data_IF_278761111676
#
_entry.id   IF_278761111676
#
_cell.length_a   1.000
_cell.length_b   1.000
_cell.length_c   1.000
_cell.angle_alpha   90.00
_cell.angle_beta   90.00
_cell.angle_gamma   90.00
#
_symmetry.space_group_name_H-M   'P 1'
#
loop_
_entity.id
_entity.type
_entity.pdbx_description
1 polymer ?
#
# COMPACT_ATOMS: atom_id res chain seq x y z
N UNK A 1 4.78 7.14 -1.82
CA UNK A 1 6.60 6.92 -2.16
C UNK A 1 6.74 5.46 -2.61
N UNK A 2 5.83 4.82 -3.49
CA UNK A 2 6.45 3.76 -4.07
C UNK A 2 7.67 2.77 -4.32
N UNK A 3 8.55 3.40 -4.79
CA UNK A 3 10.51 3.19 -5.31
C UNK A 3 10.63 2.63 -3.66
N UNK A 4 10.09 3.10 -2.41
CA UNK A 4 11.18 2.91 -0.71
C UNK A 4 10.40 1.64 -0.66
N UNK A 5 8.91 1.15 -1.04
CA UNK A 5 8.40 0.57 -0.82
C UNK A 5 9.15 -1.05 -1.24
N UNK A 6 8.99 -0.94 -2.52
CA UNK A 6 10.24 -1.64 -3.55
C UNK A 6 11.42 -2.29 -2.67
N UNK A 7 11.94 -1.30 -2.56
CA UNK A 7 13.43 -1.97 -2.35
C UNK A 7 13.41 -2.31 -0.50
N UNK A 8 12.44 -1.82 -0.18
CA UNK A 8 11.97 -2.91 1.29
C UNK A 8 11.79 -4.06 1.36
N UNK A 9 10.71 -4.30 0.53
CA UNK A 9 10.28 -5.28 0.22
C UNK A 9 11.02 -6.26 -0.47
N UNK A 10 12.32 -5.81 -1.00
CA UNK A 10 13.29 -6.91 -1.79
C UNK A 10 14.90 -7.24 -1.10
N UNK A 11 14.36 -6.42 0.14
CA UNK A 11 15.54 -6.65 1.57
C UNK A 11 14.70 -7.72 2.57
N UNK A 12 13.61 -7.70 2.94
CA UNK A 12 13.26 -8.58 3.94
C UNK A 12 12.70 -8.97 3.27
N UNK A 13 12.23 -10.88 4.77
CA UNK A 13 11.40 -11.81 4.23
C UNK A 13 9.93 -11.56 5.22
N UNK A 14 9.98 -10.82 5.86
CA UNK A 14 8.99 -10.04 6.78
C UNK A 14 7.76 -9.27 6.07
N UNK A 15 6.37 -9.58 6.20
CA UNK A 15 4.92 -8.91 5.46
C UNK A 15 5.08 -7.32 5.99
N UNK A 16 5.33 -6.36 4.98
CA UNK A 16 5.73 -5.27 5.19
C UNK A 16 4.22 -4.79 5.02
N UNK A 17 3.79 -4.07 6.03
CA UNK A 17 2.49 -3.08 5.86
C UNK A 17 2.73 -1.26 5.70
N UNK A 18 2.05 -1.27 4.79
CA UNK A 18 2.69 0.56 4.17
C UNK A 18 1.31 1.17 4.79
N UNK A 19 1.89 2.52 5.42
CA UNK A 19 0.94 3.71 6.05
C UNK A 19 1.48 5.17 5.86
N UNK A 20 0.54 5.90 6.01
CA UNK A 20 0.84 7.25 6.21
C UNK A 20 1.03 7.88 4.71
N UNK A 21 -0.03 8.76 4.27
CA UNK A 21 -0.33 9.74 3.16
C UNK A 21 -0.16 8.85 2.13
N UNK A 22 -1.51 7.83 1.94
CA UNK A 22 -2.34 6.92 1.31
C UNK A 22 -3.59 8.22 1.13
N UNK A 23 -3.23 8.96 -0.31
CA UNK A 23 -4.39 10.16 -0.53
C UNK A 23 -5.65 9.64 -1.61
N UNK A 24 -5.48 8.81 -2.23
CA UNK A 24 -6.14 8.05 -3.46
C UNK A 24 -6.02 6.78 -3.64
N UNK A 25 -6.80 6.13 -4.80
CA UNK A 25 -6.49 5.16 -5.17
C UNK A 25 -5.04 4.70 -5.77
N UNK A 26 -4.79 5.66 -6.38
CA UNK A 26 -3.56 5.14 -6.85
C UNK A 26 -2.26 4.67 -6.12
N UNK A 27 -2.02 5.73 -5.03
CA UNK A 27 -1.39 5.43 -3.88
C UNK A 27 -1.30 4.32 -3.53
N UNK A 28 -2.48 3.80 -3.32
CA UNK A 28 -2.70 2.57 -2.94
C UNK A 28 -2.45 1.37 -3.78
N UNK A 29 -2.87 1.24 -4.57
CA UNK A 29 -2.69 0.91 -5.98
C UNK A 29 -0.88 0.25 -6.11
N UNK A 30 -0.14 1.65 -5.95
CA UNK A 30 0.73 1.54 -6.32
C UNK A 30 1.79 0.83 -4.96
N UNK A 31 1.60 1.51 -3.73
CA UNK A 31 1.73 0.50 -2.59
C UNK A 31 1.89 -0.97 -2.82
N UNK A 32 0.37 -1.38 -3.44
CA UNK A 32 0.58 -2.89 -2.92
C UNK A 32 1.08 -3.48 -4.16
N UNK A 33 1.56 -2.87 -5.42
CA UNK A 33 2.20 -3.65 -6.49
C UNK A 33 4.23 -2.94 -5.94
N UNK A 34 4.27 -2.69 -4.94
CA UNK A 34 5.25 -2.66 -4.66
C UNK A 34 5.74 -3.70 -4.00
N UNK A 35 5.00 -4.50 -3.56
CA UNK A 35 4.77 -5.45 -2.43
C UNK A 35 4.63 -5.85 -1.46
N UNK A 36 3.91 -5.00 -0.39
CA UNK A 36 3.49 -4.67 0.75
C UNK A 36 1.75 -5.31 0.53
N UNK A 37 1.93 -5.90 1.86
CA UNK A 37 0.69 -7.24 2.03
C UNK A 37 -0.52 -6.21 2.33
N UNK A 38 -0.67 -5.38 3.39
CA UNK A 38 -1.98 -4.54 3.63
C UNK A 38 -1.13 -3.13 3.43
N UNK A 39 -2.19 -2.07 4.09
CA UNK A 39 -2.19 -0.60 4.14
C UNK A 39 -3.27 0.10 5.24
N UNK A 40 -2.55 0.63 5.94
CA UNK A 40 -2.87 1.17 7.38
C UNK A 40 -2.92 2.63 6.80
N UNK A 41 -4.29 2.82 6.75
CA UNK A 41 -4.93 4.68 6.71
C UNK A 41 -6.12 4.72 7.32
N UNK A 42 -6.30 6.30 7.63
CA UNK A 42 -7.59 6.87 8.15
C UNK A 42 -7.87 7.40 6.95
N UNK A 43 -8.07 7.26 5.87
CA UNK A 43 -8.93 7.64 4.53
C UNK A 43 -9.70 6.63 4.13
N UNK A 44 -10.90 6.86 4.04
CA UNK A 44 -11.84 6.25 4.56
C UNK A 44 -12.55 6.23 3.41
N UNK A 45 -12.08 7.36 1.96
CA UNK A 45 -12.57 6.86 0.58
C UNK A 45 -11.69 6.19 -0.10
N UNK A 46 -10.28 5.73 0.44
CA UNK A 46 -9.45 4.50 -0.47
C UNK A 46 -10.08 3.45 0.35
N UNK A 47 -10.66 3.31 1.38
CA UNK A 47 -11.06 2.23 2.23
C UNK A 47 -12.39 1.27 0.90
N UNK A 48 -13.47 1.75 0.19
CA UNK A 48 -13.68 1.41 -1.21
C UNK A 48 -13.43 1.00 -2.07
N UNK A 49 -11.85 1.38 -1.95
CA UNK A 49 -11.07 0.32 -3.01
C UNK A 49 -11.09 -1.13 -2.89
N UNK A 50 -10.95 -1.68 -1.37
CA UNK A 50 -10.52 -2.82 -1.03
C UNK A 50 -12.12 -3.71 -1.65
N UNK A 51 -13.29 -2.98 -2.25
CA UNK A 51 -14.25 -3.43 -2.53
C UNK A 51 -14.27 -3.91 -3.96
N UNK A 52 -13.28 -3.19 -4.71
CA UNK A 52 -13.16 -3.41 -6.07
C UNK A 52 -12.16 -4.34 -6.72
N UNK A 53 -11.26 -4.67 -5.71
CA UNK A 53 -9.47 -5.38 -5.70
C UNK A 53 -10.20 -6.75 -5.75
N UNK A 54 -11.18 -7.02 -4.89
CA UNK A 54 -11.76 -8.41 -4.64
C UNK A 54 -12.86 -9.08 -5.82
#
# INVERSE_FOLDING_TARGET
>A
MPKVLGWVTEKIRQPLIAGGLVCDEEDARNAINAGVVALSTTNTGVWTLAKKLL
#
